data_IF_716465785674
#
_entry.id   IF_716465785674
#
_cell.length_a   1.000
_cell.length_b   1.000
_cell.length_c   1.000
_cell.angle_alpha   90.00
_cell.angle_beta   90.00
_cell.angle_gamma   90.00
#
_symmetry.space_group_name_H-M   'P 1'
#
loop_
_entity.id
_entity.type
_entity.pdbx_description
1 polymer ?
#
# COMPACT_ATOMS: atom_id res chain seq x y z
N UNK A 1 -40.59 20.55 -7.22
CA UNK A 1 -39.21 19.85 -6.94
C UNK A 1 -38.64 20.44 -6.35
N UNK A 2 -38.62 19.93 -4.73
CA UNK A 2 -38.15 20.74 -3.64
C UNK A 2 -36.71 21.27 -3.86
N UNK A 3 -36.28 22.19 -3.87
CA UNK A 3 -35.13 23.05 -4.14
C UNK A 3 -34.02 22.55 -3.48
N UNK A 4 -34.41 22.42 -1.73
CA UNK A 4 -33.54 21.22 -1.06
C UNK A 4 -33.32 20.26 -1.35
N UNK A 5 -34.24 19.48 -2.23
CA UNK A 5 -33.70 17.91 -2.05
C UNK A 5 -32.87 17.91 -3.41
N UNK A 6 -32.68 18.88 -3.91
CA UNK A 6 -32.37 19.10 -5.57
C UNK A 6 -30.60 19.21 -4.66
N UNK A 7 -30.90 20.17 -3.95
CA UNK A 7 -29.03 20.43 -3.32
C UNK A 7 -28.97 19.19 -2.79
N UNK A 8 -29.52 18.59 -1.97
CA UNK A 8 -29.37 17.30 -1.06
C UNK A 8 -28.46 15.98 -1.66
N UNK A 9 -29.40 15.94 -3.45
CA UNK A 9 -28.70 14.98 -4.02
C UNK A 9 -28.16 15.33 -5.26
N UNK A 10 -27.11 16.29 -4.86
CA UNK A 10 -26.17 16.66 -5.89
C UNK A 10 -24.93 16.69 -4.70
N UNK A 11 -24.95 17.30 -3.79
CA UNK A 11 -24.03 17.08 -2.54
C UNK A 11 -23.90 15.67 -2.07
N UNK A 12 -24.74 14.98 -2.27
CA UNK A 12 -24.57 12.85 -2.02
C UNK A 12 -23.78 12.67 -3.24
N UNK A 13 -23.95 13.12 -4.60
CA UNK A 13 -23.57 12.92 -5.63
C UNK A 13 -21.66 12.74 -5.65
N UNK A 14 -21.56 14.45 -5.19
CA UNK A 14 -20.27 14.91 -4.98
C UNK A 14 -19.19 14.00 -3.93
N UNK A 15 -20.14 13.71 -2.99
CA UNK A 15 -19.24 12.74 -2.07
C UNK A 15 -19.05 11.30 -2.02
N UNK A 16 -19.18 11.00 -3.16
CA UNK A 16 -18.86 9.45 -3.79
C UNK A 16 -18.13 9.42 -4.84
N UNK A 17 -17.62 10.76 -5.45
CA UNK A 17 -16.61 10.61 -6.75
C UNK A 17 -14.99 10.50 -6.27
N UNK A 18 -14.86 10.18 -4.63
CA UNK A 18 -13.44 10.32 -4.21
C UNK A 18 -12.64 9.29 -4.21
N UNK A 19 -13.46 7.89 -4.79
CA UNK A 19 -13.30 6.63 -4.33
C UNK A 19 -11.70 6.64 -5.44
N UNK A 20 -10.82 7.11 -5.57
CA UNK A 20 -9.07 7.04 -6.42
C UNK A 20 -8.98 5.92 -6.54
N UNK A 21 -8.74 5.31 -7.84
CA UNK A 21 -7.92 4.04 -7.68
C UNK A 21 -6.53 4.07 -7.54
N UNK A 22 -6.35 3.74 -6.16
CA UNK A 22 -4.80 3.45 -5.77
C UNK A 22 -4.51 2.21 -6.42
N UNK A 23 -2.97 2.50 -7.05
CA UNK A 23 -2.49 0.72 -7.43
C UNK A 23 -1.41 0.34 -6.09
N UNK A 24 -1.92 0.65 -5.00
CA UNK A 24 -1.44 -0.17 -3.97
C UNK A 24 -1.87 -1.27 -3.75
N UNK A 25 -1.50 -2.36 -4.22
CA UNK A 25 -1.76 -3.93 -4.01
C UNK A 25 -1.12 -4.58 -2.60
N UNK A 26 -2.08 -4.74 -1.25
CA UNK A 26 -1.44 -5.31 0.03
C UNK A 26 -2.44 -6.92 -0.23
N UNK A 27 -1.47 -7.98 -0.13
CA UNK A 27 -1.84 -9.11 0.23
C UNK A 27 -0.67 -9.46 2.05
N UNK A 28 -1.57 -10.25 2.91
CA UNK A 28 -1.09 -10.91 3.78
C UNK A 28 -1.10 -12.14 4.05
N UNK A 29 -0.36 -12.69 5.06
CA UNK A 29 -0.28 -14.80 5.26
C UNK A 29 0.27 -14.57 6.89
N UNK A 30 -0.77 -15.78 7.23
CA UNK A 30 -0.36 -15.50 8.88
C UNK A 30 -0.28 -17.24 9.17
N UNK A 31 0.00 -17.65 10.30
CA UNK A 31 -0.10 -18.81 10.48
C UNK A 31 -1.61 -19.11 11.42
N UNK A 32 -2.80 -20.29 10.67
CA UNK A 32 -3.90 -20.36 11.50
C UNK A 32 -3.85 -20.56 12.91
N UNK A 33 -2.57 -21.68 13.20
CA UNK A 33 -2.82 -22.19 14.62
C UNK A 33 -1.99 -21.22 15.94
N UNK A 34 -1.91 -20.08 15.49
CA UNK A 34 -1.25 -19.10 16.13
C UNK A 34 -2.19 -18.37 16.52
N UNK A 35 -2.20 -17.71 18.44
CA UNK A 35 -3.44 -17.63 19.48
C UNK A 35 -3.01 -15.69 19.18
N UNK A 36 -3.59 -15.21 18.35
CA UNK A 36 -3.38 -13.74 18.39
C UNK A 36 -4.27 -13.00 19.12
N UNK A 37 -5.38 -13.69 20.11
CA UNK A 37 -6.06 -13.08 21.21
C UNK A 37 -5.20 -12.26 22.76
N UNK A 38 -3.53 -13.01 22.22
CA UNK A 38 -2.64 -12.56 23.87
C UNK A 38 -1.65 -11.71 23.22
N UNK A 39 -2.02 -10.67 21.87
CA UNK A 39 -1.08 -9.77 21.87
C UNK A 39 -1.30 -8.69 22.53
N UNK A 40 -0.66 -8.22 23.09
CA UNK A 40 -1.29 -6.51 23.34
C UNK A 40 0.36 -5.76 23.05
N UNK A 41 1.13 -6.21 23.22
CA UNK A 41 2.49 -5.56 23.41
C UNK A 41 3.33 -5.60 22.56
N UNK A 42 3.86 -4.68 21.74
CA UNK A 42 5.03 -4.88 20.63
C UNK A 42 5.94 -3.79 20.36
N UNK A 43 7.29 -4.72 19.91
CA UNK A 43 8.28 -3.59 19.72
C UNK A 43 8.86 -3.77 17.78
N UNK A 44 8.78 -2.46 17.19
CA UNK A 44 9.24 -2.35 16.09
C UNK A 44 11.22 -2.93 15.81
N UNK A 45 11.15 -3.54 15.14
CA UNK A 45 13.11 -3.86 15.39
C UNK A 45 13.14 -4.08 14.20
N UNK A 46 14.30 -2.63 14.04
CA UNK A 46 14.92 -2.77 12.47
C UNK A 46 16.23 -3.41 12.53
N UNK A 47 16.80 -4.34 12.21
CA UNK A 47 18.43 -4.60 11.38
C UNK A 47 19.34 -3.57 10.58
N UNK A 48 19.57 -2.54 11.26
CA UNK A 48 20.57 -1.71 10.86
C UNK A 48 20.85 -1.51 9.40
N UNK A 49 21.11 -0.43 9.03
CA UNK A 49 22.09 0.42 8.58
C UNK A 49 21.84 1.91 8.30
N UNK A 50 21.98 2.58 9.31
CA UNK A 50 21.43 4.09 9.05
C UNK A 50 20.02 4.56 9.22
N UNK A 51 19.73 5.17 10.09
CA UNK A 51 18.49 5.83 10.54
C UNK A 51 18.57 6.82 9.03
N UNK A 52 17.86 6.34 7.97
CA UNK A 52 17.64 7.42 6.50
C UNK A 52 15.75 7.70 7.64
N UNK A 53 15.77 9.06 6.57
CA UNK A 53 13.91 9.70 7.23
C UNK A 53 12.73 8.69 6.22
N UNK A 54 13.00 7.54 5.77
CA UNK A 54 12.40 7.09 4.86
C UNK A 54 12.08 5.64 5.78
N UNK A 55 13.23 5.09 6.48
CA UNK A 55 12.94 4.37 7.71
C UNK A 55 11.84 4.62 9.02
N UNK A 56 12.71 5.75 9.46
CA UNK A 56 11.95 6.53 10.46
C UNK A 56 10.78 7.10 9.87
N UNK A 57 10.13 7.39 8.83
CA UNK A 57 8.73 7.64 8.65
C UNK A 57 8.31 5.83 8.75
N UNK A 58 8.34 4.90 8.07
CA UNK A 58 8.24 3.71 8.48
C UNK A 58 7.54 3.38 9.82
N UNK A 59 8.51 3.66 10.64
CA UNK A 59 8.45 3.18 12.02
C UNK A 59 7.63 3.89 12.75
N UNK A 60 7.42 4.98 12.59
CA UNK A 60 6.28 5.86 12.92
C UNK A 60 4.83 5.57 12.60
N UNK A 61 4.98 5.46 10.89
CA UNK A 61 3.67 4.97 10.30
C UNK A 61 2.76 3.44 10.91
N UNK A 62 3.91 2.80 10.60
CA UNK A 62 3.56 1.44 11.97
C UNK A 62 2.99 1.74 12.82
N UNK A 63 4.09 2.51 13.90
CA UNK A 63 3.89 2.60 15.50
C UNK A 63 2.05 3.45 15.51
N UNK A 64 2.07 4.48 14.65
CA UNK A 64 0.90 5.15 14.62
C UNK A 64 -0.41 4.05 14.59
N UNK A 65 -0.25 3.21 13.51
CA UNK A 65 -1.48 1.77 13.50
C UNK A 65 -1.71 1.24 13.83
N UNK A 66 -0.65 0.45 14.69
CA UNK A 66 -0.23 -0.28 16.12
C UNK A 66 -1.07 0.02 16.91
N UNK A 67 -0.92 1.43 17.23
CA UNK A 67 -1.74 2.04 18.30
C UNK A 67 -2.88 2.16 17.92
N UNK A 68 -3.16 2.95 17.20
CA UNK A 68 -4.69 2.91 16.65
C UNK A 68 -5.84 1.30 16.92
N UNK A 69 -4.81 0.23 16.91
CA UNK A 69 -5.43 -0.79 17.08
C UNK A 69 -5.55 -1.44 18.08
N UNK A 70 -4.95 -0.69 19.51
CA UNK A 70 -5.50 -1.04 20.74
C UNK A 70 -3.84 -1.74 21.31
N UNK A 71 -2.95 -2.31 20.04
CA UNK A 71 -1.50 -2.60 21.23
C UNK A 71 -0.86 -1.46 21.39
N UNK A 72 0.21 -1.78 22.40
CA UNK A 72 0.98 -1.04 23.48
C UNK A 72 2.27 -1.02 23.16
N UNK A 73 3.21 -0.29 22.39
CA UNK A 73 4.87 0.07 22.64
C UNK A 73 5.72 -0.55 24.35
N UNK A 74 6.06 -1.49 23.68
CA UNK A 74 7.37 -1.80 25.09
C UNK A 74 8.69 -2.15 24.35
N UNK A 75 9.50 -2.15 25.09
CA UNK A 75 10.84 -2.82 25.15
C UNK A 75 11.00 -4.05 23.93
N UNK A 76 12.03 -4.30 23.33
CA UNK A 76 12.12 -5.70 22.63
C UNK A 76 12.28 -6.66 23.34
N UNK A 77 12.55 -7.01 24.92
CA UNK A 77 12.24 -7.85 25.64
C UNK A 77 11.31 -8.28 26.34
N UNK A 78 10.16 -7.29 26.37
CA UNK A 78 8.99 -7.27 27.37
C UNK A 78 7.55 -7.59 26.10
N UNK A 79 8.28 -7.51 25.13
CA UNK A 79 6.72 -6.97 23.59
C UNK A 79 6.17 -8.74 23.81
N UNK A 80 4.91 -8.91 23.50
CA UNK A 80 4.02 -9.48 23.00
C UNK A 80 4.62 -10.53 21.79
N UNK A 81 5.00 -9.75 20.94
CA UNK A 81 5.37 -9.73 19.71
C UNK A 81 6.39 -8.65 18.96
N UNK A 82 7.31 -9.13 18.03
CA UNK A 82 8.40 -8.43 17.10
C UNK A 82 7.46 -8.00 16.09
N UNK A 83 8.06 -6.58 15.39
CA UNK A 83 7.89 -5.99 14.16
C UNK A 83 8.95 -5.94 13.57
N UNK A 84 9.07 -6.91 12.15
CA UNK A 84 10.57 -6.10 11.18
C UNK A 84 10.40 -5.68 10.10
N UNK A 85 10.23 -4.76 9.27
CA UNK A 85 10.42 -4.57 8.22
C UNK A 85 11.40 -4.41 7.28
N UNK A 86 11.30 -4.82 5.82
CA UNK A 86 11.80 -5.11 4.99
C UNK A 86 11.43 -3.96 3.76
N UNK A 87 12.37 -3.09 2.97
CA UNK A 87 11.70 -2.47 1.86
C UNK A 87 12.72 -2.91 0.86
N UNK A 88 12.29 -2.86 -0.58
CA UNK A 88 12.81 -3.59 -1.41
C UNK A 88 12.19 -2.19 -2.89
N UNK A 89 13.48 -2.16 -4.00
CA UNK A 89 12.89 -0.96 -4.95
C UNK A 89 13.18 -2.36 -6.16
N UNK A 90 12.10 -2.02 -7.10
CA UNK A 90 12.59 -2.48 -8.77
C UNK A 90 12.55 -1.74 -9.81
N UNK A 91 13.09 -1.55 -11.08
CA UNK A 91 12.64 -1.19 -12.11
C UNK A 91 11.80 -2.44 -12.87
N UNK A 92 10.37 -1.87 -13.16
CA UNK A 92 9.95 -2.80 -13.99
C UNK A 92 10.02 -2.12 -15.27
N UNK A 93 9.08 -2.81 -16.40
CA UNK A 93 8.73 -2.83 -17.38
C UNK A 93 7.38 -3.08 -17.97
N UNK A 94 6.68 -2.18 -18.59
CA UNK A 94 5.29 -2.51 -18.94
C UNK A 94 5.11 -2.17 -20.31
N UNK A 95 5.02 -2.86 -21.61
CA UNK A 95 4.41 -2.81 -22.60
C UNK A 95 2.54 -2.83 -22.62
N UNK A 96 2.36 -1.92 -23.80
CA UNK A 96 1.12 -1.63 -23.97
C UNK A 96 1.37 -1.55 -25.07
N UNK A 97 -0.37 -1.79 -25.13
CA UNK A 97 -0.09 -2.09 -27.34
C UNK A 97 -1.49 -1.13 -27.33
N UNK A 98 -1.31 0.40 -27.99
CA UNK A 98 -1.74 1.27 -28.14
C UNK A 98 -2.43 0.90 -29.88
N UNK A 99 -3.56 1.30 -30.52
CA UNK A 99 -3.78 0.77 -32.00
C UNK A 99 -4.05 2.42 -32.48
N UNK A 100 -3.45 2.71 -33.38
CA UNK A 100 -3.27 4.01 -34.38
C UNK A 100 -4.18 3.60 -36.14
N UNK A 101 -5.05 4.55 -36.08
CA UNK A 101 -5.41 4.39 -37.11
C UNK A 101 -4.34 5.28 -38.59
N UNK A 102 -4.28 4.45 -39.31
CA UNK A 102 -3.85 4.64 -40.42
C UNK A 102 -4.63 4.98 -41.58
N UNK A 103 -4.40 5.60 -42.10
CA UNK A 103 -5.29 6.27 -43.72
C UNK A 103 -4.66 5.53 -44.45
N UNK A 104 -5.20 4.29 -45.70
CA UNK A 104 -4.76 3.82 -46.61
C UNK A 104 -4.35 4.56 -48.15
N UNK A 105 -5.25 6.06 -48.12
CA UNK A 105 -4.89 6.55 -49.29
C UNK A 105 -5.37 7.98 -49.00
N UNK A 106 -4.60 8.94 -49.45
CA UNK A 106 -4.32 10.47 -49.60
C UNK A 106 -5.52 11.02 -49.74
N UNK A 107 -6.35 10.51 -50.44
CA UNK A 107 -7.85 11.29 -51.17
C UNK A 107 -8.85 9.89 -50.50
N UNK A 108 -10.47 10.16 -49.55
CA UNK A 108 -11.36 10.39 -49.73
C UNK A 108 -11.46 8.47 -49.74
N UNK A 109 -12.61 8.81 -48.58
CA UNK A 109 -13.24 7.56 -48.34
C UNK A 109 -12.67 6.25 -47.47
N UNK A 110 -12.47 6.67 -46.39
CA UNK A 110 -13.48 5.28 -45.59
C UNK A 110 -12.75 4.09 -44.99
N UNK A 111 -11.47 4.13 -45.39
CA UNK A 111 -10.60 3.15 -45.36
C UNK A 111 -9.34 3.08 -44.78
N UNK A 112 -9.56 2.68 -43.25
CA UNK A 112 -8.55 2.82 -42.03
C UNK A 112 -7.94 1.54 -41.72
N UNK A 113 -6.48 1.10 -41.63
CA UNK A 113 -6.42 0.41 -40.85
C UNK A 113 -5.80 0.62 -39.40
N UNK A 114 -6.12 -0.65 -38.46
CA UNK A 114 -5.46 0.11 -36.95
C UNK A 114 -4.77 -0.42 -36.73
N UNK A 115 -3.53 -0.17 -36.87
CA UNK A 115 -2.22 -0.29 -36.56
C UNK A 115 -1.43 -1.10 -34.76
N UNK A 116 -1.28 -2.20 -34.85
CA UNK A 116 -1.16 -1.99 -33.35
C UNK A 116 0.36 -1.12 -33.43
N UNK A 117 0.89 -0.26 -32.29
CA UNK A 117 1.85 0.40 -31.65
C UNK A 117 1.97 -0.02 -30.69
N UNK A 118 3.43 -0.86 -30.20
CA UNK A 118 3.93 -1.16 -28.54
C UNK A 118 4.67 0.02 -28.22
N UNK A 119 4.51 0.21 -27.01
CA UNK A 119 4.41 1.18 -26.16
C UNK A 119 5.58 0.78 -25.17
N UNK A 120 6.72 0.48 -24.44
CA UNK A 120 7.71 0.20 -23.97
C UNK A 120 7.50 1.50 -22.78
N UNK A 121 6.87 1.69 -21.26
CA UNK A 121 7.18 2.12 -20.13
C UNK A 121 7.87 1.67 -19.28
N UNK A 122 8.83 2.32 -18.48
CA UNK A 122 9.77 2.16 -17.55
C UNK A 122 8.94 2.71 -15.86
N UNK A 123 9.16 1.63 -15.01
CA UNK A 123 8.59 2.47 -13.85
C UNK A 123 9.14 1.89 -12.61
N UNK A 124 9.15 2.51 -11.78
CA UNK A 124 9.86 1.55 -10.34
C UNK A 124 8.69 1.64 -9.51
N UNK A 125 9.04 0.26 -8.85
CA UNK A 125 8.11 -0.54 -8.23
C UNK A 125 8.85 -0.65 -6.75
N UNK A 126 8.15 0.05 -5.54
CA UNK A 126 8.36 -0.42 -4.02
C UNK A 126 8.04 -1.48 -3.86
N UNK A 127 8.54 -1.98 -2.70
CA UNK A 127 7.70 -3.41 -1.89
C UNK A 127 7.89 -2.77 -0.66
N UNK A 128 7.03 -3.14 0.38
CA UNK A 128 7.13 -3.61 1.41
C UNK A 128 7.03 -4.59 2.30
N UNK A 129 7.47 -4.93 3.05
CA UNK A 129 7.27 -6.35 3.88
C UNK A 129 7.57 -6.29 5.15
N UNK A 130 6.17 -6.34 6.01
CA UNK A 130 5.93 -6.33 7.35
C UNK A 130 5.99 -7.70 7.76
N UNK A 131 6.79 -8.44 9.43
CA UNK A 131 6.48 -9.26 9.40
C UNK A 131 6.57 -9.14 11.19
N UNK A 132 5.32 -9.64 11.94
CA UNK A 132 4.96 -10.39 12.73
C UNK A 132 5.14 -11.62 13.66
N UNK A 133 6.61 -11.23 14.46
CA UNK A 133 6.99 -12.73 15.00
C UNK A 133 6.95 -12.91 16.56
N UNK A 134 7.54 -13.98 17.21
CA UNK A 134 7.30 -14.01 18.14
C UNK A 134 8.76 -13.99 18.85
N UNK A 135 8.77 -13.76 20.11
CA UNK A 135 10.09 -12.68 20.41
C UNK A 135 10.71 -13.87 20.94
N UNK A 136 10.24 -14.95 21.05
CA UNK A 136 11.46 -16.08 21.89
C UNK A 136 11.88 -16.78 20.75
N UNK A 137 11.02 -17.45 20.23
CA UNK A 137 11.39 -18.10 18.78
C UNK A 137 11.43 -17.43 17.51
N UNK A 138 11.54 -16.60 16.99
CA UNK A 138 11.43 -15.61 15.90
C UNK A 138 10.53 -16.11 14.91
N UNK A 139 9.80 -16.97 15.18
CA UNK A 139 9.08 -17.56 14.29
C UNK A 139 8.12 -16.54 13.96
N UNK A 140 8.04 -16.20 11.89
CA UNK A 140 6.86 -15.37 11.67
C UNK A 140 5.68 -15.96 11.78
N UNK A 141 4.83 -15.65 13.01
CA UNK A 141 3.49 -15.85 12.68
C UNK A 141 2.18 -14.54 11.55
N UNK A 142 2.95 -13.78 11.06
CA UNK A 142 1.91 -12.81 10.26
C UNK A 142 2.90 -11.91 9.32
N UNK A 143 2.47 -12.01 8.15
CA UNK A 143 3.51 -11.23 7.33
C UNK A 143 2.52 -10.78 6.26
N UNK A 144 2.64 -9.11 5.95
CA UNK A 144 1.72 -8.18 5.33
C UNK A 144 3.14 -8.13 4.15
N UNK A 145 2.56 -7.46 2.50
CA UNK A 145 2.79 -7.04 1.91
C UNK A 145 2.66 -6.04 1.09
N UNK A 146 2.75 -4.89 1.05
CA UNK A 146 2.61 -3.91 0.47
C UNK A 146 3.11 -3.59 -0.74
N UNK A 147 2.95 -3.79 -2.15
CA UNK A 147 3.75 -2.78 -3.31
C UNK A 147 2.90 -2.11 -4.19
N UNK A 148 3.89 -1.02 -4.43
CA UNK A 148 2.92 0.23 -5.27
C UNK A 148 4.00 0.92 -6.08
N UNK A 149 3.52 1.53 -7.36
CA UNK A 149 4.52 1.90 -8.00
C UNK A 149 4.66 3.01 -7.68
N UNK A 150 6.53 3.64 -7.41
CA UNK A 150 6.99 4.45 -6.50
C UNK A 150 6.37 6.00 -6.89
N UNK A 151 5.72 7.20 -6.41
CA UNK A 151 5.06 8.21 -6.51
C UNK A 151 6.39 9.49 -6.05
N UNK A 152 6.55 10.38 -6.93
CA UNK A 152 7.10 11.68 -6.72
C UNK A 152 6.47 12.34 -5.67
N UNK A 153 6.73 13.13 -4.75
CA UNK A 153 6.65 13.20 -3.72
C UNK A 153 6.66 15.19 -3.08
N UNK A 154 6.16 16.12 -3.22
CA UNK A 154 7.05 17.27 -3.42
C UNK A 154 7.43 17.41 -2.10
N UNK A 155 7.02 16.85 -1.00
CA UNK A 155 7.45 18.02 0.70
C UNK A 155 7.51 16.49 1.33
N UNK A 156 8.16 16.39 2.42
CA UNK A 156 8.23 15.18 3.80
C UNK A 156 6.79 15.42 3.95
N UNK A 157 5.77 15.96 4.32
CA UNK A 157 4.46 15.69 4.72
C UNK A 157 3.72 15.10 3.25
N UNK A 158 3.81 15.19 2.38
CA UNK A 158 3.14 14.31 1.69
C UNK A 158 3.83 12.68 1.78
N UNK A 159 5.24 12.84 2.41
CA UNK A 159 5.35 10.60 2.46
C UNK A 159 5.08 10.68 3.52
N UNK A 160 4.80 11.03 4.69
CA UNK A 160 4.18 10.79 6.01
C UNK A 160 3.10 10.15 5.55
N UNK A 161 2.19 11.76 5.19
CA UNK A 161 0.88 10.81 4.61
C UNK A 161 0.56 9.71 3.81
N UNK A 162 1.91 9.11 2.98
CA UNK A 162 1.17 8.04 1.82
C UNK A 162 2.16 7.01 3.01
N UNK A 163 3.24 7.39 3.65
CA UNK A 163 3.54 5.89 4.72
C UNK A 163 2.72 5.84 5.87
N UNK A 164 1.11 6.79 6.29
CA UNK A 164 0.75 6.15 7.41
C UNK A 164 -0.31 5.67 6.26
N UNK A 165 -0.81 5.90 5.09
CA UNK A 165 -2.08 5.12 4.53
C UNK A 165 -1.36 3.68 4.17
N UNK A 166 -0.01 3.49 3.71
CA UNK A 166 0.28 2.10 3.62
C UNK A 166 0.40 1.06 4.68
N UNK A 167 0.92 2.00 5.78
CA UNK A 167 0.53 1.05 7.25
C UNK A 167 -0.62 0.85 7.59
N UNK A 168 -1.53 1.59 7.08
CA UNK A 168 -3.09 1.24 7.20
C UNK A 168 -3.44 0.28 7.02
N UNK A 169 -3.47 0.44 5.39
CA UNK A 169 -3.93 -0.75 4.40
C UNK A 169 -3.32 -2.28 4.56
N UNK A 170 -1.50 -2.28 4.69
CA UNK A 170 -1.01 -3.22 5.04
C UNK A 170 -1.93 -3.79 6.28
N UNK A 171 -1.88 -2.72 7.59
CA UNK A 171 -2.02 -3.82 8.89
C UNK A 171 -3.63 -3.38 8.95
N UNK A 172 -4.56 -3.50 7.67
CA UNK A 172 -6.31 -3.90 7.79
C UNK A 172 -6.40 -5.46 8.10
N UNK A 173 -5.54 -6.67 8.03
CA UNK A 173 -5.66 -7.98 8.35
C UNK A 173 -5.12 -8.18 9.57
N UNK A 174 -4.17 -7.40 9.78
CA UNK A 174 -3.90 -7.55 11.26
C UNK A 174 -4.43 -7.10 12.62
N UNK A 175 -4.61 -8.30 13.45
CA UNK A 175 -4.77 -9.58 13.56
C UNK A 175 -5.86 -9.85 12.77
N UNK A 176 -5.78 -11.20 11.75
CA UNK A 176 -6.77 -11.72 11.15
C UNK A 176 -7.81 -12.13 11.92
N UNK A 177 -8.76 -12.40 11.39
CA UNK A 177 -9.99 -12.98 12.30
C UNK A 177 -9.84 -14.27 12.20
N UNK A 178 -10.26 -14.52 13.67
CA UNK A 178 -10.04 -15.72 14.26
C UNK A 178 -11.31 -16.47 13.51
N UNK A 179 -11.22 -17.71 13.18
CA UNK A 179 -12.50 -18.49 13.05
C UNK A 179 -13.05 -19.58 14.54
#
# INVERSE_FOLDING_TARGET
>A
MNPKMFFLSVLTVLLVSFWGCSTLKVNSDYNPSFDFSKLKTFAIVYYKQGNSPMQQRIVEALTHEFKAKGYVPAPEDKADFLVVFHTNIKNKRQVVTDYQRVGLYPYGFGNYAMVPIQREYEYKEGKIIVDALDPKTRNIFWRGIATDRLQSFKDPQERMEYALQVAKELLKTFPPAQK
#
